data_IF_201465334599
#
_entry.id   IF_201465334599
#
_cell.length_a   1.000
_cell.length_b   1.000
_cell.length_c   1.000
_cell.angle_alpha   90.00
_cell.angle_beta   90.00
_cell.angle_gamma   90.00
#
_symmetry.space_group_name_H-M   'P 1'
#
loop_
_entity.id
_entity.type
_entity.pdbx_description
1 polymer ?
#
# COMPACT_ATOMS: atom_id res chain seq x y z
N UNK A 1 12.20 -10.07 9.63
CA UNK A 1 11.70 -10.96 10.45
C UNK A 1 11.60 -11.89 9.78
N UNK A 2 11.19 -12.04 8.21
CA UNK A 2 10.86 -13.67 7.59
C UNK A 2 12.68 -13.85 7.17
N UNK A 3 13.86 -12.89 6.97
CA UNK A 3 15.29 -13.64 6.43
C UNK A 3 15.44 -14.06 7.96
N UNK A 4 14.82 -14.13 8.92
CA UNK A 4 15.83 -15.40 10.63
C UNK A 4 14.99 -16.22 10.42
N UNK A 5 13.97 -16.19 9.53
CA UNK A 5 13.30 -17.37 9.95
C UNK A 5 14.60 -18.95 8.99
N UNK A 6 14.54 -19.79 9.01
CA UNK A 6 15.39 -21.11 8.97
C UNK A 6 14.41 -21.08 7.44
N UNK A 7 15.22 -21.27 6.43
CA UNK A 7 15.32 -21.35 4.98
C UNK A 7 14.25 -22.59 5.02
N UNK A 8 14.54 -23.92 5.57
CA UNK A 8 13.68 -25.05 5.53
C UNK A 8 12.91 -25.49 6.70
N UNK A 9 12.21 -24.40 7.06
CA UNK A 9 11.03 -24.08 8.05
C UNK A 9 9.84 -23.13 6.78
N UNK A 10 9.54 -23.78 5.99
CA UNK A 10 8.75 -23.64 4.55
C UNK A 10 7.29 -23.24 5.47
N UNK A 11 6.77 -24.48 6.16
CA UNK A 11 5.55 -23.85 6.92
C UNK A 11 5.51 -21.93 7.56
N UNK A 12 6.44 -21.95 8.04
CA UNK A 12 6.36 -20.57 8.99
C UNK A 12 6.94 -19.56 7.48
N UNK A 13 7.07 -20.17 6.89
CA UNK A 13 7.86 -18.55 5.47
C UNK A 13 6.61 -18.54 4.98
N UNK A 14 5.85 -19.64 4.29
CA UNK A 14 4.33 -19.78 4.12
C UNK A 14 3.76 -18.46 4.33
N UNK A 15 3.35 -19.43 6.09
CA UNK A 15 2.04 -18.30 6.75
C UNK A 15 2.64 -17.12 7.30
N UNK A 16 3.40 -16.87 7.38
CA UNK A 16 4.28 -14.92 7.58
C UNK A 16 3.97 -14.33 6.50
N UNK A 17 4.43 -14.76 5.55
CA UNK A 17 4.56 -14.40 4.04
C UNK A 17 3.32 -14.26 3.66
N UNK A 18 2.21 -15.37 3.47
CA UNK A 18 0.78 -14.79 3.28
C UNK A 18 0.28 -13.92 4.00
N UNK A 19 0.44 -13.86 5.50
CA UNK A 19 -0.45 -13.08 6.26
C UNK A 19 -0.73 -12.04 5.94
N UNK A 20 1.40 -11.44 5.24
CA UNK A 20 2.30 -10.20 5.04
C UNK A 20 1.49 -9.76 3.54
N UNK A 21 1.38 -10.64 2.67
CA UNK A 21 0.85 -9.86 1.08
C UNK A 21 -0.42 -10.19 0.89
N UNK A 22 -1.27 -10.56 2.16
CA UNK A 22 -2.27 -10.72 2.66
C UNK A 22 -2.83 -9.03 3.17
N UNK A 23 -2.20 -8.77 3.95
CA UNK A 23 -2.42 -7.12 4.41
C UNK A 23 -1.78 -6.10 3.16
N UNK A 24 -0.90 -6.34 2.61
CA UNK A 24 -0.49 -5.44 2.04
C UNK A 24 -1.47 -4.68 0.90
N UNK A 25 -2.15 -6.29 0.24
CA UNK A 25 -3.40 -5.89 -0.94
C UNK A 25 -4.54 -5.32 -0.18
N UNK A 26 -4.94 -5.69 1.21
CA UNK A 26 -6.06 -5.29 1.67
C UNK A 26 -5.68 -3.68 1.87
N UNK A 27 -4.52 -3.24 2.95
CA UNK A 27 -4.22 -2.07 2.90
C UNK A 27 -4.18 -1.09 1.83
N UNK A 28 -3.82 -1.09 0.81
CA UNK A 28 -3.60 -0.71 -0.59
C UNK A 28 -5.00 -0.39 -1.07
N UNK A 29 -5.91 -1.58 -1.35
CA UNK A 29 -7.19 -1.43 -1.65
C UNK A 29 -7.97 -0.38 -0.87
N UNK A 30 -7.83 -0.69 0.84
CA UNK A 30 -8.65 0.33 1.77
C UNK A 30 -8.36 1.98 1.18
N UNK A 31 -7.10 2.14 1.11
CA UNK A 31 -6.63 3.76 0.65
C UNK A 31 -7.15 4.04 -0.38
N UNK A 32 -7.31 3.31 -2.00
CA UNK A 32 -7.67 3.86 -3.25
C UNK A 32 -9.72 3.84 -3.21
N UNK A 33 -10.16 2.92 -1.71
CA UNK A 33 -11.52 2.91 -1.48
C UNK A 33 -11.91 4.29 -0.44
N UNK A 34 -11.23 4.65 0.24
CA UNK A 34 -11.52 5.55 1.53
C UNK A 34 -10.36 6.43 1.42
N UNK A 35 -9.22 6.79 1.36
CA UNK A 35 -8.27 7.33 1.78
C UNK A 35 -7.88 8.55 0.69
N UNK A 36 -7.60 7.91 -0.67
CA UNK A 36 -7.23 8.76 -1.60
C UNK A 36 -8.23 9.45 -2.64
N UNK A 37 -10.15 9.26 -2.13
CA UNK A 37 -10.86 10.12 -3.00
C UNK A 37 -11.36 11.15 -1.62
N UNK A 38 -10.86 10.94 -0.39
CA UNK A 38 -11.07 12.02 0.61
C UNK A 38 -9.90 12.54 0.78
N UNK A 39 -8.60 12.28 0.54
CA UNK A 39 -7.59 13.59 -0.03
C UNK A 39 -7.62 14.38 -0.93
N UNK A 40 -8.12 13.76 -2.28
CA UNK A 40 -8.31 14.92 -3.71
C UNK A 40 -9.24 15.50 -2.98
N UNK A 41 -10.43 15.51 -1.86
CA UNK A 41 -11.17 16.69 -1.95
C UNK A 41 -10.57 17.43 -1.00
N UNK A 42 -9.92 16.89 -0.05
CA UNK A 42 -9.62 18.30 0.89
C UNK A 42 -7.82 18.81 1.44
N UNK A 43 -7.01 17.87 0.06
CA UNK A 43 -5.81 18.13 0.00
C UNK A 43 -5.14 19.11 -0.59
N UNK A 44 -3.79 19.66 -0.49
CA UNK A 44 -3.27 20.23 -1.52
C UNK A 44 -2.44 20.22 -2.08
N UNK A 45 -1.92 18.75 -1.74
CA UNK A 45 -0.21 18.13 -1.85
C UNK A 45 0.78 18.80 -0.96
N UNK A 46 1.78 17.73 -0.86
CA UNK A 46 2.65 18.08 0.35
C UNK A 46 4.14 17.54 0.22
N UNK A 47 4.82 18.33 0.68
CA UNK A 47 6.54 18.18 0.36
C UNK A 47 7.12 17.39 -0.29
N UNK A 48 7.38 16.47 -1.21
CA UNK A 48 8.32 16.48 -2.45
C UNK A 48 7.47 15.70 -3.28
N UNK A 49 6.17 15.76 -3.33
CA UNK A 49 5.45 15.30 -4.44
C UNK A 49 5.69 16.15 -6.01
N UNK A 50 5.81 15.00 -6.90
CA UNK A 50 6.62 15.72 -7.92
C UNK A 50 6.28 16.69 -9.24
N UNK A 51 4.91 16.83 -8.74
CA UNK A 51 4.23 18.59 -9.57
C UNK A 51 3.52 19.26 -7.82
N UNK A 52 3.99 18.72 -7.14
CA UNK A 52 3.92 19.58 -5.61
C UNK A 52 1.73 19.55 -5.54
N UNK A 53 1.46 18.87 -6.21
CA UNK A 53 -0.26 18.90 -5.85
C UNK A 53 -0.65 17.63 -5.30
N UNK A 54 -1.93 17.75 -4.82
CA UNK A 54 -2.66 16.68 -4.57
C UNK A 54 -3.40 15.76 -5.62
N UNK A 55 -3.05 15.71 -6.72
CA UNK A 55 -3.30 14.82 -7.81
C UNK A 55 -2.05 14.50 -8.05
N UNK A 56 -0.93 14.66 -8.05
CA UNK A 56 0.66 14.39 -8.25
C UNK A 56 0.73 13.03 -7.04
N UNK A 57 0.71 13.77 -6.03
CA UNK A 57 0.71 12.74 -4.51
C UNK A 57 -0.05 11.55 -4.98
N UNK A 58 -1.10 11.89 -5.58
CA UNK A 58 -2.25 10.68 -5.44
C UNK A 58 -1.73 9.42 -6.56
N UNK A 59 -1.69 10.36 -7.66
CA UNK A 59 -0.91 9.35 -8.90
C UNK A 59 -0.01 8.62 -8.50
N UNK A 60 1.26 9.44 -7.71
CA UNK A 60 2.27 8.66 -7.45
C UNK A 60 2.29 7.24 -6.47
N UNK A 61 0.76 7.63 -5.39
CA UNK A 61 0.60 6.17 -4.62
C UNK A 61 -0.03 5.36 -5.05
N UNK A 62 -1.11 5.66 -6.26
CA UNK A 62 -1.39 4.62 -7.21
C UNK A 62 -0.31 3.53 -7.83
N UNK A 63 1.19 4.38 -8.31
CA UNK A 63 2.11 3.46 -9.50
C UNK A 63 2.68 3.04 -8.08
N UNK A 64 2.55 3.42 -7.05
CA UNK A 64 3.38 2.70 -6.02
C UNK A 64 2.80 1.51 -5.52
N UNK A 65 1.59 1.63 -5.42
CA UNK A 65 0.81 0.12 -5.33
C UNK A 65 0.66 -0.67 -6.54
N UNK A 66 0.73 -0.19 -7.56
CA UNK A 66 0.75 -0.85 -8.63
C UNK A 66 1.97 -2.05 -9.29
N UNK A 67 3.31 -0.86 -8.48
CA UNK A 67 4.61 -1.49 -8.26
C UNK A 67 4.65 -3.05 -6.85
N UNK A 68 4.11 -2.60 -6.24
CA UNK A 68 3.98 -3.24 -4.78
C UNK A 68 2.88 -4.63 -4.94
N UNK A 69 1.92 -4.74 -5.39
CA UNK A 69 0.99 -5.81 -6.57
C UNK A 69 1.93 -6.55 -7.22
N UNK A 70 2.74 -5.99 -7.99
CA UNK A 70 3.43 -6.86 -9.26
C UNK A 70 4.65 -7.39 -8.42
N UNK A 71 5.50 -7.06 -7.23
CA UNK A 71 6.64 -7.39 -6.51
C UNK A 71 6.02 -8.39 -5.71
N UNK A 72 4.63 -8.62 -4.96
CA UNK A 72 4.21 -9.48 -4.33
C UNK A 72 3.62 -10.71 -5.42
N UNK A 73 3.46 -10.70 -6.48
CA UNK A 73 2.71 -11.68 -7.06
C UNK A 73 4.22 -12.29 -7.81
N UNK A 74 5.58 -10.94 -7.99
CA UNK A 74 6.53 -12.12 -8.35
C UNK A 74 7.12 -13.11 -7.29
N UNK A 75 7.13 -12.98 -5.93
CA UNK A 75 7.10 -13.88 -5.06
C UNK A 75 7.07 -15.25 -5.18
N UNK A 76 5.41 -15.29 -5.45
CA UNK A 76 4.59 -16.31 -5.94
C UNK A 76 5.74 -17.35 -6.81
N UNK A 77 6.38 -17.27 -7.88
CA UNK A 77 7.15 -17.59 -9.08
C UNK A 77 8.03 -18.23 -8.21
N UNK A 78 8.49 -18.21 -7.30
CA UNK A 78 9.84 -18.70 -6.73
C UNK A 78 9.08 -19.90 -5.52
N UNK A 79 10.14 -21.09 -5.50
CA UNK A 79 10.31 -22.09 -4.63
C UNK A 79 10.49 -21.45 -2.75
N UNK A 80 9.65 -21.09 -1.94
CA UNK A 80 9.88 -20.80 -0.59
C UNK A 80 11.16 -21.15 -0.32
N UNK A 81 11.61 -20.61 0.85
CA UNK A 81 13.11 -21.31 1.51
C UNK A 81 13.81 -20.70 0.27
N UNK A 82 14.04 -20.61 -1.18
CA UNK A 82 15.35 -20.37 -1.66
C UNK A 82 15.90 -19.45 -1.87
N UNK A 83 17.14 -18.85 -2.11
CA UNK A 83 17.81 -17.84 -2.36
C UNK A 83 16.83 -16.67 -3.14
N UNK A 84 16.33 -17.43 -4.19
CA UNK A 84 15.49 -16.55 -5.33
C UNK A 84 14.38 -15.80 -4.74
N UNK A 85 13.57 -17.00 -3.96
CA UNK A 85 12.37 -16.31 -3.45
C UNK A 85 12.48 -15.64 -2.28
N UNK A 86 13.47 -15.52 -1.02
CA UNK A 86 14.04 -14.15 -0.40
C UNK A 86 14.50 -12.86 -0.85
N UNK A 87 15.37 -13.17 -2.02
CA UNK A 87 15.59 -12.09 -3.25
C UNK A 87 14.63 -11.45 -3.81
N UNK A 88 13.30 -12.36 -3.88
CA UNK A 88 12.18 -11.39 -4.01
C UNK A 88 11.37 -10.53 -3.13
N UNK A 89 11.32 -11.31 -1.97
CA UNK A 89 10.33 -11.18 -0.93
C UNK A 89 11.40 -9.56 -0.61
N UNK A 90 12.95 -9.63 -0.62
CA UNK A 90 13.31 -8.50 -0.46
C UNK A 90 12.98 -7.22 -1.25
N UNK A 91 12.95 -7.57 -3.06
CA UNK A 91 12.42 -7.03 -3.55
C UNK A 91 10.91 -5.87 -3.19
N UNK A 92 10.22 -6.78 -2.81
CA UNK A 92 8.72 -6.68 -2.37
C UNK A 92 8.80 -5.29 -1.27
N UNK A 93 9.66 -5.75 -0.46
CA UNK A 93 10.16 -4.67 0.84
C UNK A 93 10.64 -3.59 0.56
N UNK A 94 12.08 -3.55 -0.40
CA UNK A 94 12.20 -1.90 -0.88
C UNK A 94 11.00 -1.48 -1.19
N UNK A 95 10.32 -1.96 -2.62
CA UNK A 95 9.31 -1.23 -3.32
C UNK A 95 7.94 -0.37 -1.64
N UNK A 96 7.59 -1.52 -1.11
CA UNK A 96 6.69 -1.50 0.41
C UNK A 96 7.22 -0.26 0.99
N UNK A 97 8.76 0.01 1.23
CA UNK A 97 9.43 1.03 1.85
C UNK A 97 9.15 2.33 1.17
N UNK A 98 9.81 2.39 0.01
CA UNK A 98 9.72 3.64 -1.18
C UNK A 98 8.10 3.87 -0.52
N UNK A 99 6.73 3.46 -0.68
CA UNK A 99 5.49 3.62 -0.87
C UNK A 99 5.55 4.31 0.68
N UNK A 100 5.97 4.00 1.56
CA UNK A 100 5.09 4.09 3.09
C UNK A 100 6.38 5.07 3.19
N UNK A 101 7.04 5.60 3.25
CA UNK A 101 7.88 6.73 3.09
C UNK A 101 7.68 7.57 2.66
N UNK A 102 6.94 7.51 0.97
CA UNK A 102 6.36 8.76 0.51
C UNK A 102 4.91 9.04 1.29
N UNK A 103 4.36 8.11 1.63
CA UNK A 103 2.82 8.40 2.16
C UNK A 103 3.06 9.43 3.25
N UNK A 104 3.40 8.79 3.96
CA UNK A 104 3.84 9.57 5.66
C UNK A 104 4.30 10.82 5.00
N UNK A 105 5.04 11.40 4.29
CA UNK A 105 6.20 12.74 4.02
C UNK A 105 4.52 13.38 3.08
N UNK A 106 3.94 12.52 2.59
CA UNK A 106 2.81 13.62 1.60
C UNK A 106 1.91 13.27 1.76
N UNK A 107 1.00 12.48 1.39
CA UNK A 107 -0.45 12.66 1.33
C UNK A 107 -1.19 12.02 3.41
N UNK A 108 -0.33 11.76 3.47
CA UNK A 108 -0.45 11.55 5.48
C UNK A 108 -0.30 12.89 6.10
N UNK A 109 0.78 13.81 5.61
CA UNK A 109 1.10 14.87 5.88
C UNK A 109 -0.11 15.98 5.91
N UNK A 110 -0.20 15.82 3.83
CA UNK A 110 -1.40 17.04 3.56
C UNK A 110 -2.75 16.65 4.25
N UNK A 111 -2.81 15.34 4.33
CA UNK A 111 -4.55 15.18 5.01
C UNK A 111 -4.56 15.88 6.18
N UNK A 112 -3.72 15.62 7.31
CA UNK A 112 -3.52 15.98 8.89
C UNK A 112 -3.62 17.42 8.68
N UNK A 113 -3.24 18.29 8.14
CA UNK A 113 -2.98 19.68 7.91
C UNK A 113 -4.48 20.35 7.56
N UNK A 114 -5.22 19.60 6.65
CA UNK A 114 -6.52 19.69 5.81
C UNK A 114 -7.65 19.45 6.36
N UNK A 115 -8.07 18.53 7.00
CA UNK A 115 -9.10 17.36 7.65
C UNK A 115 -9.08 17.68 8.74
N UNK A 116 -10.57 17.99 9.29
CA UNK A 116 -10.82 18.29 10.80
C UNK A 116 -10.91 16.63 11.39
N UNK A 117 -10.65 16.58 12.63
CA UNK A 117 -10.58 15.82 13.46
C UNK A 117 -11.79 14.51 12.90
N UNK A 118 -12.76 15.14 13.15
CA UNK A 118 -14.25 14.16 13.05
C UNK A 118 -13.89 13.54 11.76
N UNK A 119 -13.87 13.91 10.23
CA UNK A 119 -13.69 13.47 9.10
C UNK A 119 -11.97 12.48 9.25
N UNK A 120 -11.24 12.80 9.80
CA UNK A 120 -9.84 11.80 10.49
C UNK A 120 -10.40 10.62 11.22
N UNK A 121 -11.23 10.43 11.88
CA UNK A 121 -11.94 9.22 12.70
C UNK A 121 -12.77 8.99 11.70
N UNK A 122 -13.98 9.12 11.34
CA UNK A 122 -14.93 8.29 10.55
C UNK A 122 -14.03 7.93 9.11
N UNK A 123 -13.05 8.46 8.77
CA UNK A 123 -12.21 7.53 7.56
C UNK A 123 -11.12 6.63 8.32
N UNK A 124 -10.91 6.66 9.40
CA UNK A 124 -9.89 5.64 10.53
C UNK A 124 -10.95 4.10 10.71
N UNK A 125 -12.32 4.60 11.26
CA UNK A 125 -12.79 3.71 11.29
C UNK A 125 -13.63 2.47 10.34
N UNK A 126 -13.87 3.44 9.36
CA UNK A 126 -13.93 2.78 8.25
C UNK A 126 -12.90 1.99 7.33
N UNK A 127 -11.52 2.68 7.18
CA UNK A 127 -10.32 1.82 7.23
C UNK A 127 -9.77 0.48 7.60
N UNK A 128 -10.26 0.83 9.17
CA UNK A 128 -9.30 -0.27 9.89
C UNK A 128 -11.14 -1.17 9.86
N UNK A 129 -12.25 -0.99 9.43
CA UNK A 129 -13.53 -1.90 9.56
C UNK A 129 -13.21 -2.89 8.54
N UNK A 130 -12.72 -1.75 7.37
CA UNK A 130 -12.57 -2.54 6.18
C UNK A 130 -11.29 -3.59 5.90
N UNK A 131 -10.03 -3.11 6.19
CA UNK A 131 -8.89 -3.97 6.81
C UNK A 131 -9.27 -5.03 7.54
N UNK A 132 -10.12 -5.20 8.89
CA UNK A 132 -10.73 -6.24 9.36
C UNK A 132 -11.14 -7.79 8.86
N UNK A 133 -12.53 -6.72 8.13
CA UNK A 133 -13.04 -7.63 6.98
C UNK A 133 -12.27 -8.43 5.71
N UNK A 134 -10.87 -7.63 5.84
CA UNK A 134 -10.59 -8.88 4.81
C UNK A 134 -8.99 -8.78 5.04
N UNK A 135 -8.55 -9.80 6.35
CA UNK A 135 -7.68 -10.11 6.82
C UNK A 135 -6.67 -11.12 5.99
N UNK A 136 -7.57 -11.88 5.37
CA UNK A 136 -6.94 -12.97 4.52
C UNK A 136 -6.91 -12.17 2.61
N UNK A 137 -6.91 -10.87 2.45
CA UNK A 137 -6.35 -10.25 1.49
C UNK A 137 -7.66 -9.64 0.88
N UNK A 138 -7.85 -9.27 -0.16
CA UNK A 138 -8.66 -8.76 -1.25
C UNK A 138 -7.87 -9.98 -2.88
N UNK A 139 -8.85 -8.95 -4.03
CA UNK A 139 -8.63 -9.36 -5.26
C UNK A 139 -6.86 -8.43 -5.59
N UNK A 140 -5.88 -8.41 -5.93
CA UNK A 140 -5.26 -7.23 -6.29
C UNK A 140 -5.69 -7.03 -8.18
N UNK A 141 -6.10 -5.89 -7.75
CA UNK A 141 -5.66 -4.95 -9.63
C UNK A 141 -5.04 -3.71 -9.69
N UNK A 142 -4.19 -3.97 -10.67
CA UNK A 142 -3.72 -2.58 -10.80
C UNK A 142 -4.63 -1.50 -11.26
N UNK A 143 -4.35 -0.20 -11.63
CA UNK A 143 -5.29 1.36 -11.47
C UNK A 143 -4.47 2.20 -12.06
N UNK A 144 -5.18 2.69 -13.29
CA UNK A 144 -4.57 3.62 -13.98
C UNK A 144 -4.35 5.17 -13.37
N UNK A 145 -3.29 5.51 -12.93
CA UNK A 145 -3.14 6.76 -11.94
C UNK A 145 -4.33 8.35 -12.33
N UNK A 146 -3.64 8.36 -13.67
CA UNK A 146 -4.94 9.61 -14.24
C UNK A 146 -5.82 9.05 -14.39
N UNK A 147 -6.71 8.18 -14.82
CA UNK A 147 -7.93 7.83 -14.95
C UNK A 147 -8.13 7.68 -13.32
N UNK A 148 -7.56 6.82 -12.22
CA UNK A 148 -8.48 7.31 -10.95
C UNK A 148 -8.07 8.45 -10.40
N UNK A 149 -7.30 9.76 -10.53
CA UNK A 149 -7.77 10.73 -9.94
C UNK A 149 -8.66 11.65 -11.16
N UNK A 150 -8.93 11.68 -12.18
CA UNK A 150 -10.26 12.13 -13.19
C UNK A 150 -11.31 11.73 -12.17
N UNK A 151 -11.47 10.70 -12.08
CA UNK A 151 -12.84 9.69 -11.63
C UNK A 151 -13.11 10.31 -10.05
N UNK A 152 -12.07 10.62 -9.33
CA UNK A 152 -12.37 10.86 -7.92
C UNK A 152 -11.92 11.96 -7.30
N UNK A 153 -11.51 13.08 -8.16
CA UNK A 153 -11.09 14.32 -7.92
C UNK A 153 -12.16 15.56 -8.11
#
# INVERSE_FOLDING_TARGET
MIEQIGADNVEALEAVWGRLSAFLDAHAEAEERHFYPELLKLGEGANDAEDGTVQGETEDAIEDHNKLRDAVKAVAGHTVGSRAWFDAVGAANVVNSKHMGEEERQGLTDFRRNADLQTRHDLGVRFAAFQARHITGVKPVNKDPEAYVETHG
#
